data_IF_913825555463
#
_entry.id   IF_913825555463
#
_cell.length_a   1.000
_cell.length_b   1.000
_cell.length_c   1.000
_cell.angle_alpha   90.00
_cell.angle_beta   90.00
_cell.angle_gamma   90.00
#
_symmetry.space_group_name_H-M   'P 1'
#
loop_
_entity.id
_entity.type
_entity.pdbx_description
1 polymer ?
#
# COMPACT_ATOMS: atom_id res chain seq x y z
N UNK A 1 9.14 14.42 20.02
CA UNK A 1 7.73 15.03 20.70
C UNK A 1 6.78 15.66 19.46
N UNK A 2 7.52 15.67 18.07
CA UNK A 2 6.84 16.14 17.11
C UNK A 2 6.13 14.58 16.46
N UNK A 3 6.76 13.66 16.28
CA UNK A 3 6.51 12.02 15.75
C UNK A 3 5.05 11.59 16.50
N UNK A 4 5.09 11.85 18.04
CA UNK A 4 4.15 11.62 18.84
C UNK A 4 3.06 12.40 18.50
N UNK A 5 2.97 14.10 18.35
CA UNK A 5 1.84 14.41 17.77
C UNK A 5 1.64 14.23 16.72
N UNK A 6 2.39 13.52 15.74
CA UNK A 6 1.40 13.41 14.58
C UNK A 6 0.85 11.91 14.45
N UNK A 7 1.62 11.72 15.38
CA UNK A 7 1.10 9.87 15.13
C UNK A 7 -0.81 10.20 16.06
N UNK A 8 -0.83 10.93 17.17
CA UNK A 8 -2.46 11.23 18.20
C UNK A 8 -3.05 12.26 17.00
N UNK A 9 -2.54 13.27 16.00
CA UNK A 9 -3.57 13.76 15.23
C UNK A 9 -3.95 12.56 13.94
N UNK A 10 -3.04 11.94 13.89
CA UNK A 10 -3.96 10.64 12.98
C UNK A 10 -5.08 10.26 13.70
N UNK A 11 -4.68 9.20 14.58
CA UNK A 11 -5.41 8.63 15.67
C UNK A 11 -6.77 9.36 16.02
N UNK A 12 -6.83 11.28 16.19
CA UNK A 12 -8.07 11.67 16.38
C UNK A 12 -8.92 11.49 15.11
N UNK A 13 -8.21 11.70 13.99
CA UNK A 13 -8.53 12.21 12.41
C UNK A 13 -9.45 10.53 12.02
N UNK A 14 -8.54 9.36 12.51
CA UNK A 14 -8.87 8.41 12.35
C UNK A 14 -10.64 7.91 13.37
N UNK A 15 -10.61 8.30 14.41
CA UNK A 15 -11.46 8.17 15.43
C UNK A 15 -12.82 9.35 14.71
N UNK A 16 -12.61 10.35 14.28
CA UNK A 16 -13.45 11.35 13.67
C UNK A 16 -14.42 10.51 12.51
N UNK A 17 -13.59 9.78 11.58
CA UNK A 17 -13.75 8.78 10.45
C UNK A 17 -15.10 7.58 10.91
N UNK A 18 -14.38 7.05 11.87
CA UNK A 18 -15.45 6.09 12.33
C UNK A 18 -16.84 6.48 12.86
N UNK A 19 -16.58 7.49 13.97
CA UNK A 19 -18.06 7.87 14.58
C UNK A 19 -19.10 8.63 12.89
N UNK A 20 -18.37 9.15 12.23
CA UNK A 20 -19.05 9.91 11.17
C UNK A 20 -19.48 8.46 10.36
N UNK A 21 -18.92 7.29 10.24
CA UNK A 21 -18.91 6.19 9.37
C UNK A 21 -20.60 5.50 10.29
N UNK A 22 -20.32 5.60 11.70
CA UNK A 22 -21.41 4.49 12.33
C UNK A 22 -22.44 5.58 12.14
N UNK A 23 -22.73 6.63 11.60
CA UNK A 23 -24.10 7.37 11.67
C UNK A 23 -24.55 7.64 9.99
N UNK A 24 -23.84 6.76 9.12
CA UNK A 24 -24.89 6.76 8.16
C UNK A 24 -24.51 5.23 7.63
N UNK A 25 -26.19 5.69 6.92
CA UNK A 25 -27.19 4.21 6.66
C UNK A 25 -26.72 3.88 4.74
N UNK A 26 -26.00 4.31 4.29
CA UNK A 26 -25.68 4.45 2.81
C UNK A 26 -24.04 3.61 2.65
N UNK A 27 -24.09 2.58 2.57
CA UNK A 27 -22.89 1.20 2.48
C UNK A 27 -21.84 1.49 1.51
N UNK A 28 -22.30 2.65 0.64
CA UNK A 28 -21.24 2.98 -0.49
C UNK A 28 -20.26 3.84 0.21
N UNK A 29 -21.30 5.14 0.58
CA UNK A 29 -20.61 6.05 1.49
C UNK A 29 -20.00 5.50 3.38
N UNK A 30 -20.18 4.53 3.50
CA UNK A 30 -19.39 3.82 4.83
C UNK A 30 -18.40 3.27 4.26
N UNK A 31 -18.84 2.33 3.58
CA UNK A 31 -17.32 2.17 2.38
C UNK A 31 -16.34 3.28 1.74
N UNK A 32 -16.48 4.03 1.53
CA UNK A 32 -15.92 5.24 1.44
C UNK A 32 -14.75 5.71 2.79
N UNK A 33 -15.59 5.90 3.70
CA UNK A 33 -14.92 6.33 5.10
C UNK A 33 -14.28 5.39 6.12
N UNK A 34 -14.35 3.90 5.95
CA UNK A 34 -13.99 3.01 6.22
C UNK A 34 -12.94 2.42 5.13
N UNK A 35 -12.45 3.14 4.31
CA UNK A 35 -11.41 3.54 3.38
C UNK A 35 -10.55 4.21 3.57
N UNK A 36 -10.81 5.48 3.90
CA UNK A 36 -10.22 6.66 4.30
C UNK A 36 -9.22 6.02 5.47
N UNK A 37 -10.46 5.58 5.98
CA UNK A 37 -9.67 5.50 7.73
C UNK A 37 -8.73 4.56 7.74
N UNK A 38 -8.65 3.41 6.99
CA UNK A 38 -7.59 2.47 6.58
C UNK A 38 -6.28 2.99 6.36
N UNK A 39 -6.64 4.11 5.54
CA UNK A 39 -5.51 4.66 4.62
C UNK A 39 -4.85 5.80 6.14
N UNK A 40 -5.21 6.69 6.53
CA UNK A 40 -4.53 7.18 8.01
C UNK A 40 -4.29 6.39 8.65
N UNK A 41 -4.70 5.05 8.90
CA UNK A 41 -3.78 4.09 10.19
C UNK A 41 -3.21 3.47 9.27
N UNK A 42 -2.68 3.27 8.10
CA UNK A 42 -1.85 3.25 7.29
C UNK A 42 -0.33 4.17 7.71
N UNK A 43 -1.25 5.14 7.06
CA UNK A 43 0.11 6.35 7.75
C UNK A 43 0.56 6.76 9.11
N UNK A 44 -0.12 6.10 9.49
CA UNK A 44 0.14 6.61 11.00
C UNK A 44 1.36 4.69 11.58
N UNK A 45 1.04 3.80 10.77
CA UNK A 45 2.03 2.96 11.23
C UNK A 45 3.20 2.88 10.10
N UNK A 46 2.93 3.53 9.46
CA UNK A 46 4.21 4.09 8.22
C UNK A 46 5.12 5.22 8.78
N UNK A 47 4.72 5.97 9.51
CA UNK A 47 5.36 6.80 9.93
C UNK A 47 6.24 6.46 11.87
N UNK A 48 5.61 5.42 11.92
CA UNK A 48 5.88 4.89 13.55
C UNK A 48 7.05 4.29 13.12
N UNK A 49 7.00 3.33 11.80
CA UNK A 49 8.25 2.38 11.58
C UNK A 49 9.21 3.00 10.81
N UNK A 50 8.56 4.46 10.20
CA UNK A 50 9.86 5.51 9.67
C UNK A 50 10.85 6.07 10.78
N UNK A 51 9.83 6.19 11.79
CA UNK A 51 10.85 7.02 13.07
C UNK A 51 11.01 6.43 14.12
N UNK A 52 10.88 5.32 14.62
CA UNK A 52 11.35 4.14 15.52
C UNK A 52 12.40 3.91 15.50
N UNK A 53 13.64 3.99 14.67
CA UNK A 53 14.56 3.64 14.47
C UNK A 53 15.33 5.16 14.45
N UNK A 54 16.26 4.38 15.44
CA UNK A 54 17.68 5.51 15.90
C UNK A 54 18.43 5.80 14.66
N UNK A 55 18.12 5.27 13.36
CA UNK A 55 19.10 5.71 12.59
C UNK A 55 18.25 6.41 11.10
N UNK A 56 17.76 7.85 11.30
CA UNK A 56 16.76 8.40 10.19
C UNK A 56 17.64 8.73 9.02
N UNK A 57 18.63 8.00 8.62
CA UNK A 57 19.44 8.53 7.57
C UNK A 57 18.98 7.22 6.25
N UNK A 58 19.02 5.99 6.74
CA UNK A 58 18.46 4.78 5.86
C UNK A 58 17.60 4.04 6.42
N UNK A 59 16.93 3.34 5.37
CA UNK A 59 16.08 2.48 6.08
C UNK A 59 16.11 1.07 5.35
N UNK A 60 16.46 0.07 6.16
CA UNK A 60 16.08 -1.00 5.16
C UNK A 60 14.70 -1.35 4.98
N UNK A 61 14.92 -1.49 3.87
CA UNK A 61 13.22 -1.86 2.64
C UNK A 61 12.75 -2.73 3.04
N UNK A 62 13.69 -4.33 3.19
CA UNK A 62 13.38 -5.68 3.30
C UNK A 62 12.45 -5.74 4.74
N UNK A 63 13.19 -5.05 5.83
CA UNK A 63 12.35 -4.51 7.34
C UNK A 63 11.20 -4.22 7.03
N UNK A 64 10.94 -2.56 6.38
CA UNK A 64 10.31 -1.67 6.55
C UNK A 64 8.68 -2.77 5.81
N UNK A 65 9.12 -3.35 4.52
CA UNK A 65 8.10 -3.84 3.57
C UNK A 65 7.40 -4.96 4.84
N UNK A 66 8.40 -5.83 4.98
CA UNK A 66 7.72 -6.78 6.17
C UNK A 66 6.69 -6.14 7.46
N UNK A 67 6.93 -4.81 7.70
CA UNK A 67 5.87 -4.51 8.95
C UNK A 67 4.87 -4.19 8.09
N UNK A 68 5.06 -3.66 7.10
CA UNK A 68 3.83 -3.11 6.44
C UNK A 68 3.24 -3.75 5.97
N UNK A 69 3.01 -5.33 5.33
CA UNK A 69 2.89 -6.46 5.04
C UNK A 69 2.00 -6.85 5.98
N UNK A 70 2.93 -7.38 7.03
CA UNK A 70 1.91 -8.14 8.20
C UNK A 70 0.84 -6.95 9.12
N UNK A 71 1.10 -5.58 8.85
CA UNK A 71 0.03 -5.00 9.44
C UNK A 71 -1.20 -4.33 8.44
N UNK A 72 -0.98 -4.78 7.46
CA UNK A 72 -2.70 -4.58 6.69
C UNK A 72 -2.88 -6.12 6.60
N UNK A 73 -1.85 -7.06 6.49
CA UNK A 73 -2.70 -8.62 6.58
C UNK A 73 -3.88 -8.80 8.17
N UNK A 74 -2.96 -8.31 9.34
CA UNK A 74 -3.66 -8.10 10.18
C UNK A 74 -4.81 -7.11 10.38
N UNK A 75 -4.54 -6.03 10.14
CA UNK A 75 -6.03 -4.67 9.51
C UNK A 75 -7.44 -5.31 8.94
N UNK A 76 -7.09 -5.91 7.92
CA UNK A 76 -8.00 -7.05 6.74
C UNK A 76 -8.44 -8.41 7.34
N UNK A 77 -8.10 -9.14 8.35
CA UNK A 77 -8.13 -10.19 9.40
C UNK A 77 -7.94 -10.87 8.23
N UNK A 78 -6.91 -11.50 7.83
CA UNK A 78 -6.81 -12.14 6.22
C UNK A 78 -6.75 -13.67 7.05
N UNK A 79 -7.59 -14.64 6.49
CA UNK A 79 -6.82 -15.45 6.76
C UNK A 79 -5.94 -16.41 6.17
N UNK A 80 -4.72 -16.12 6.46
CA UNK A 80 -3.09 -17.03 5.86
C UNK A 80 -3.60 -18.40 5.16
N UNK A 81 -4.31 -19.14 5.38
CA UNK A 81 -4.68 -20.52 4.68
C UNK A 81 -5.33 -19.95 3.27
N UNK A 82 -6.33 -19.01 3.16
CA UNK A 82 -6.40 -18.58 2.32
C UNK A 82 -5.86 -17.77 1.24
N UNK A 83 -5.37 -16.52 1.45
CA UNK A 83 -4.50 -15.78 0.86
C UNK A 83 -2.92 -15.62 1.30
N UNK A 84 -2.05 -16.02 0.63
CA UNK A 84 -0.64 -15.73 0.93
C UNK A 84 0.28 -15.05 0.59
N UNK A 85 0.58 -14.30 1.04
CA UNK A 85 1.59 -13.13 1.07
C UNK A 85 3.08 -13.67 1.17
N UNK A 86 3.88 -13.48 -0.13
CA UNK A 86 5.32 -13.81 -0.83
C UNK A 86 6.42 -12.59 -1.27
N UNK A 87 7.16 -12.71 -0.29
CA UNK A 87 8.12 -11.18 -0.65
C UNK A 87 9.48 -11.49 -0.95
N UNK A 88 9.92 -11.59 -2.08
CA UNK A 88 11.34 -11.42 -2.73
C UNK A 88 11.99 -9.88 -2.71
N UNK A 89 12.52 -9.26 -1.51
CA UNK A 89 13.07 -8.38 -1.14
C UNK A 89 14.76 -8.22 -0.92
N UNK A 90 15.42 -7.60 -1.03
CA UNK A 90 16.81 -7.32 -0.37
C UNK A 90 16.67 -6.24 -0.33
N UNK A 91 17.93 -6.48 1.03
CA UNK A 91 18.29 -5.34 1.92
C UNK A 91 18.99 -4.13 0.92
N UNK A 92 17.69 -3.32 0.80
CA UNK A 92 18.16 -2.20 0.07
C UNK A 92 17.68 -0.68 0.89
N UNK A 93 19.01 -0.36 0.76
CA UNK A 93 18.98 1.30 1.71
C UNK A 93 18.20 2.88 1.06
N UNK A 94 17.22 2.95 1.85
CA UNK A 94 16.08 4.03 0.58
C UNK A 94 16.00 5.09 1.81
N UNK A 95 15.91 6.21 1.28
CA UNK A 95 15.27 7.45 2.35
C UNK A 95 14.07 7.31 2.79
N UNK A 96 14.26 8.34 3.91
CA UNK A 96 12.95 8.42 4.59
C UNK A 96 12.03 9.34 3.58
N UNK A 97 12.53 9.82 2.83
CA UNK A 97 10.80 11.06 1.93
C UNK A 97 10.73 9.99 0.84
N UNK A 98 11.59 8.72 0.31
CA UNK A 98 10.87 7.48 -0.22
C UNK A 98 10.47 6.65 -0.01
N UNK A 99 10.67 6.45 0.97
CA UNK A 99 9.70 5.03 2.15
C UNK A 99 8.37 5.19 2.44
N UNK A 100 8.12 6.62 2.86
CA UNK A 100 7.00 6.99 2.80
C UNK A 100 5.53 6.85 1.53
N UNK A 101 6.16 7.53 0.60
CA UNK A 101 5.20 7.54 -0.33
C UNK A 101 5.07 5.84 -1.16
N UNK A 102 6.31 5.00 -1.13
CA UNK A 102 6.74 3.50 -1.50
C UNK A 102 5.75 3.12 -0.62
N UNK A 103 5.41 3.07 0.55
CA UNK A 103 4.84 2.61 1.73
C UNK A 103 3.52 2.46 1.91
N UNK A 104 2.68 3.65 1.03
CA UNK A 104 1.52 4.22 1.01
C UNK A 104 1.00 3.12 -0.26
N UNK A 105 2.03 3.21 -1.46
CA UNK A 105 1.85 2.92 -2.88
C UNK A 105 1.19 1.44 -2.13
N UNK A 106 2.24 0.54 -1.61
CA UNK A 106 2.18 -0.61 -1.37
C UNK A 106 1.07 -1.28 -0.62
N UNK A 107 0.60 -0.41 0.43
CA UNK A 107 -0.62 -0.53 1.55
C UNK A 107 -1.76 -0.27 0.22
N UNK A 108 -1.95 0.38 -0.77
CA UNK A 108 -3.23 0.43 -1.67
C UNK A 108 -3.14 -0.47 -2.61
N UNK A 109 -1.91 -0.95 -3.19
CA UNK A 109 -2.46 -2.32 -4.13
C UNK A 109 -2.56 -3.29 -3.39
N UNK A 110 -1.93 -3.38 -2.38
CA UNK A 110 -2.32 -5.21 -1.70
C UNK A 110 -3.47 -5.22 -1.08
N UNK A 111 -3.95 -4.17 -0.30
CA UNK A 111 -5.22 -3.80 -0.11
C UNK A 111 -6.20 -3.73 -1.11
N UNK A 112 -6.20 -3.65 -2.43
CA UNK A 112 -6.90 -4.01 -3.88
C UNK A 112 -7.01 -5.25 -4.08
N UNK A 113 -6.00 -6.10 -3.95
CA UNK A 113 -6.02 -7.22 -4.16
C UNK A 113 -6.79 -8.04 -3.24
N UNK A 114 -6.60 -7.88 -1.83
CA UNK A 114 -7.55 -8.59 -0.83
C UNK A 114 -8.73 -8.18 -0.98
N UNK A 115 -9.07 -6.97 -1.50
CA UNK A 115 -10.38 -6.71 -1.65
C UNK A 115 -10.84 -7.10 -2.71
N UNK A 116 -10.35 -7.38 -3.85
CA UNK A 116 -11.44 -7.55 -5.70
C UNK A 116 -10.17 -9.05 -5.78
N UNK A 117 -9.78 -9.20 -5.80
CA UNK A 117 -8.85 -10.39 -6.40
C UNK A 117 -8.91 -11.83 -6.26
N UNK A 118 -9.89 -11.75 -4.81
CA UNK A 118 -9.99 -13.28 -4.46
C UNK A 118 -11.73 -13.10 -3.53
N UNK A 119 -12.78 -13.26 -4.70
CA UNK A 119 -13.90 -12.93 -4.13
C UNK A 119 -14.46 -14.08 -3.61
N UNK A 120 -15.22 -14.44 -2.47
CA UNK A 120 -15.73 -15.76 -2.40
C UNK A 120 -14.83 -16.39 -0.96
N UNK A 121 -14.91 -17.69 -2.00
CA UNK A 121 -13.81 -18.78 -0.86
C UNK A 121 -12.29 -18.80 -1.99
N UNK A 122 -12.55 -18.27 -2.92
CA UNK A 122 -11.15 -18.00 -3.68
C UNK A 122 -10.14 -18.31 -2.45
N UNK A 123 -8.91 -18.88 -2.96
CA UNK A 123 -7.91 -19.04 -2.38
C UNK A 123 -6.41 -18.69 -3.70
N UNK A 124 -5.64 -17.64 -3.11
CA UNK A 124 -4.67 -16.95 -3.95
C UNK A 124 -3.32 -16.70 -3.15
N UNK A 125 -2.37 -16.25 -4.16
CA UNK A 125 -1.37 -15.32 -3.54
C UNK A 125 -1.24 -13.67 -4.22
N UNK A 126 -0.29 -13.26 -2.99
CA UNK A 126 0.13 -11.76 -3.54
C UNK A 126 1.55 -11.54 -3.44
N UNK A 127 2.36 -11.59 -4.30
CA UNK A 127 3.63 -11.78 -4.08
C UNK A 127 4.56 -10.44 -4.62
N UNK A 128 5.15 -10.07 -3.92
CA UNK A 128 5.81 -8.67 -3.54
C UNK A 128 6.87 -8.37 -3.36
N UNK A 129 7.81 -8.00 -5.15
CA UNK A 129 9.32 -8.45 -5.12
C UNK A 129 9.80 -7.27 -5.65
N UNK A 130 10.87 -6.65 -5.15
CA UNK A 130 11.79 -5.60 -5.52
C UNK A 130 13.12 -6.10 -5.93
N UNK A 131 13.52 -5.68 -7.30
CA UNK A 131 14.99 -5.52 -8.23
C UNK A 131 15.19 -4.41 -8.02
N UNK A 132 17.29 -4.11 -7.82
CA UNK A 132 17.56 -3.20 -7.87
C UNK A 132 18.72 -3.07 -9.18
N UNK A 133 18.64 -2.34 -10.37
CA UNK A 133 19.59 -2.35 -11.63
C UNK A 133 20.19 -0.84 -11.26
N UNK A 134 21.36 -1.05 -10.98
CA UNK A 134 22.29 0.32 -11.20
C UNK A 134 21.51 1.71 -9.69
N UNK A 135 20.81 2.04 -10.30
CA UNK A 135 19.83 3.55 -9.56
C UNK A 135 19.00 3.40 -9.56
N UNK A 136 17.90 2.31 -10.34
CA UNK A 136 16.77 2.34 -10.34
C UNK A 136 16.35 0.99 -9.81
N UNK A 137 15.18 0.82 -8.93
CA UNK A 137 14.24 0.13 -8.26
C UNK A 137 13.42 -0.28 -9.19
N UNK A 138 12.84 -1.42 -9.40
CA UNK A 138 11.86 -1.83 -9.88
C UNK A 138 11.21 -2.93 -8.55
N UNK A 139 9.46 -2.11 -8.10
CA UNK A 139 8.76 -2.90 -7.54
C UNK A 139 7.70 -3.38 -7.76
N UNK A 140 7.19 -4.50 -8.33
CA UNK A 140 6.54 -5.60 -8.51
C UNK A 140 5.70 -6.33 -7.39
N UNK A 141 4.10 -5.75 -7.61
CA UNK A 141 3.05 -6.20 -6.90
C UNK A 141 2.12 -7.40 -7.63
N UNK A 142 1.84 -8.52 -7.63
CA UNK A 142 1.30 -9.63 -8.56
C UNK A 142 0.51 -10.19 -7.51
N UNK A 143 -0.92 -10.40 -7.73
CA UNK A 143 -1.45 -11.46 -7.23
C UNK A 143 -2.15 -12.34 -8.61
N UNK A 144 -2.66 -13.16 -7.74
CA UNK A 144 -3.41 -14.33 -8.75
C UNK A 144 -4.59 -14.62 -8.74
N UNK A 145 -5.35 -13.32 -8.81
CA UNK A 145 -6.86 -13.05 -8.44
C UNK A 145 -7.28 -13.33 -10.12
N UNK A 146 -8.67 -12.72 -10.00
CA UNK A 146 -9.58 -12.29 -10.61
C UNK A 146 -9.19 -11.61 -12.08
N UNK A 147 -8.26 -10.75 -11.82
CA UNK A 147 -7.88 -9.48 -12.83
C UNK A 147 -8.61 -7.92 -12.66
N UNK A 148 -7.94 -7.54 -13.51
CA UNK A 148 -9.21 -6.23 -13.09
C UNK A 148 -9.65 -6.34 -14.51
N UNK A 149 -11.11 -5.84 -14.43
CA UNK A 149 -12.19 -5.44 -15.48
C UNK A 149 -11.61 -5.45 -17.02
N UNK A 150 -11.88 -5.85 -18.19
CA UNK A 150 -11.08 -5.13 -19.40
C UNK A 150 -11.39 -3.76 -19.84
N UNK A 151 -13.27 -3.22 -18.94
CA UNK A 151 -13.33 -1.84 -19.46
C UNK A 151 -12.69 -1.07 -18.06
N UNK A 152 -11.98 -1.40 -17.10
CA UNK A 152 -11.57 -0.26 -16.59
C UNK A 152 -10.48 0.31 -16.76
N UNK A 153 -10.10 1.29 -17.38
CA UNK A 153 -9.26 2.45 -18.04
C UNK A 153 -8.91 2.83 -16.39
N UNK A 154 -7.84 2.01 -15.72
CA UNK A 154 -7.05 2.16 -14.36
C UNK A 154 -6.05 3.59 -14.44
N UNK A 155 -5.80 3.79 -16.06
CA UNK A 155 -5.27 5.33 -15.58
C UNK A 155 -5.64 6.57 -15.80
N UNK A 156 -7.15 6.27 -16.01
CA UNK A 156 -8.09 7.34 -16.24
C UNK A 156 -8.89 6.89 -14.84
N UNK A 157 -8.73 6.09 -14.31
CA UNK A 157 -9.47 5.37 -12.84
C UNK A 157 -10.02 6.71 -11.71
N UNK A 158 -11.26 6.88 -11.80
CA UNK A 158 -11.63 7.76 -10.73
C UNK A 158 -11.55 7.25 -9.19
N UNK A 159 -11.24 5.97 -9.19
CA UNK A 159 -11.22 5.37 -7.91
C UNK A 159 -9.85 6.37 -7.02
N UNK A 160 -10.31 6.61 -5.86
CA UNK A 160 -9.11 7.54 -5.66
C UNK A 160 -8.00 6.24 -5.17
N UNK A 161 -7.92 5.44 -4.34
CA UNK A 161 -7.00 4.63 -4.61
C UNK A 161 -5.81 4.36 -6.08
N UNK A 162 -6.15 4.12 -6.81
CA UNK A 162 -5.30 4.13 -8.31
C UNK A 162 -5.06 5.49 -8.12
N UNK A 163 -5.92 6.53 -8.24
CA UNK A 163 -5.23 7.70 -8.46
C UNK A 163 -3.98 8.56 -7.05
N UNK A 164 -4.55 7.90 -6.05
CA UNK A 164 -3.26 8.18 -5.05
C UNK A 164 -2.04 7.58 -5.74
N UNK A 165 -2.23 6.06 -6.12
CA UNK A 165 -1.07 5.34 -6.16
C UNK A 165 0.07 6.37 -7.41
N UNK A 166 -0.76 6.46 -8.45
CA UNK A 166 -0.10 7.05 -9.56
C UNK A 166 0.52 8.69 -9.52
N UNK A 167 -0.07 9.38 -8.25
CA UNK A 167 0.15 10.41 -7.82
C UNK A 167 1.69 10.48 -6.82
N UNK A 168 1.57 9.07 -6.06
CA UNK A 168 2.71 9.15 -5.48
C UNK A 168 3.67 8.75 -6.09
N UNK A 169 3.47 7.80 -7.29
CA UNK A 169 4.87 7.10 -7.84
C UNK A 169 5.45 7.93 -8.93
N UNK A 170 4.15 9.10 -9.77
CA UNK A 170 4.78 10.29 -10.65
C UNK A 170 5.27 10.90 -10.08
N UNK A 171 4.82 11.95 -8.96
CA UNK A 171 5.33 13.40 -8.06
C UNK A 171 5.76 13.28 -7.33
N UNK A 172 6.33 12.41 -6.29
CA UNK A 172 6.86 11.89 -5.37
C UNK A 172 8.24 11.29 -5.50
N UNK A 173 7.94 10.18 -6.19
CA UNK A 173 9.06 9.05 -6.32
C UNK A 173 9.73 9.32 -7.87
N UNK A 174 9.20 10.31 -9.19
CA UNK A 174 10.04 10.42 -10.09
C UNK A 174 10.08 9.60 -10.83
N UNK A 175 8.88 8.61 -10.66
CA UNK A 175 8.60 6.97 -11.20
C UNK A 175 7.62 6.78 -12.51
N UNK A 176 7.72 5.92 -12.72
CA UNK A 176 6.78 4.96 -13.93
C UNK A 176 5.99 4.12 -13.26
N UNK A 177 4.71 4.21 -13.39
CA UNK A 177 4.09 2.93 -13.41
C UNK A 177 3.15 2.15 -14.15
N UNK A 178 3.12 1.19 -14.87
CA UNK A 178 2.49 0.14 -15.55
C UNK A 178 1.69 -1.29 -15.19
N UNK A 179 0.31 -1.83 -15.60
CA UNK A 179 -0.16 -2.75 -14.99
C UNK A 179 -0.90 -3.38 -16.44
N UNK A 180 -0.36 -5.16 -16.11
CA UNK A 180 -0.77 -5.91 -16.47
C UNK A 180 -2.39 -6.43 -15.69
N UNK A 181 -3.06 -7.08 -16.40
CA UNK A 181 -4.62 -8.15 -16.19
C UNK A 181 -4.29 -9.29 -16.75
N UNK A 182 -3.76 -10.29 -16.83
CA UNK A 182 -3.68 -11.62 -17.16
C UNK A 182 -3.68 -12.54 -16.30
N UNK A 183 -5.06 -13.48 -15.91
CA UNK A 183 -4.71 -14.01 -14.65
C UNK A 183 -3.89 -13.46 -13.49
N UNK A 184 -4.72 -12.73 -12.62
CA UNK A 184 -4.45 -11.96 -11.96
C UNK A 184 -4.32 -10.12 -12.07
N UNK A 185 -3.36 -9.70 -11.26
CA UNK A 185 -3.33 -8.18 -11.56
C UNK A 185 -1.83 -7.98 -11.30
N UNK A 186 -0.83 -7.51 -11.97
CA UNK A 186 0.51 -7.25 -11.83
C UNK A 186 0.75 -5.58 -11.88
N UNK A 187 1.29 -4.82 -10.93
CA UNK A 187 1.69 -3.76 -11.58
C UNK A 187 3.30 -3.52 -11.13
N UNK A 188 3.79 -2.52 -12.03
CA UNK A 188 4.99 -2.53 -12.04
C UNK A 188 5.43 -1.09 -12.02
N UNK A 189 6.49 -0.97 -11.20
CA UNK A 189 6.68 0.74 -10.55
C UNK A 189 8.30 0.93 -10.49
N UNK A 190 8.63 1.73 -10.93
CA UNK A 190 10.11 2.03 -11.19
C UNK A 190 10.49 3.64 -11.00
N UNK A 191 11.47 3.70 -10.49
CA UNK A 191 12.00 5.20 -9.96
C UNK A 191 13.49 4.87 -9.52
N UNK A 192 14.10 6.12 -9.42
CA UNK A 192 15.59 6.24 -9.07
C UNK A 192 15.83 6.56 -7.60
N UNK A 193 16.80 5.49 -6.98
CA UNK A 193 17.19 5.91 -5.77
C UNK A 193 17.94 7.24 -5.59
N UNK A 194 17.29 7.74 -4.83
CA UNK A 194 17.81 9.27 -4.20
C UNK A 194 19.04 8.91 -3.47
N UNK A 195 20.42 9.66 -4.10
CA UNK A 195 21.36 9.42 -2.88
C UNK A 195 21.91 10.44 -2.12
#
# INVERSE_FOLDING_TARGET
>A
EIHHRVKNNMNIISSLLKLQSNNIEDDRTKNILKDSQNRIFAMSAIHEILHGSENLSEIDLKSYLGKISNSIFQTYSVNHDKIKLNTDIKEIPISVNQASPLGLVINELISNSLKYAFPGDRKGEINVSMKKQNKELELTIKDDGIGMPDELDWKNSSTLGLKLVRTLVENQLDGSIDMESNNGTKFTIKFNIET
#
